data_IF_958686616221
#
_entry.id   IF_958686616221
#
_cell.length_a   1.000
_cell.length_b   1.000
_cell.length_c   1.000
_cell.angle_alpha   90.00
_cell.angle_beta   90.00
_cell.angle_gamma   90.00
#
_symmetry.space_group_name_H-M   'P 1'
#
loop_
_entity.id
_entity.type
_entity.pdbx_description
1 polymer ?
#
# COMPACT_ATOMS: atom_id res chain seq x y z
N UNK A 1 -7.16 -12.43 -2.75
CA UNK A 1 -5.85 -12.82 -2.90
C UNK A 1 -5.01 -11.31 -2.65
N UNK A 2 -3.61 -11.31 -2.44
CA UNK A 2 -2.80 -10.31 -2.27
C UNK A 2 -1.31 -10.43 -2.81
N UNK A 3 -1.14 -10.02 -3.83
CA UNK A 3 0.44 -10.34 -4.32
C UNK A 3 1.62 -9.57 -4.24
N UNK A 4 2.71 -9.92 -3.52
CA UNK A 4 3.56 -9.09 -3.13
C UNK A 4 4.78 -9.91 -2.75
N UNK A 5 6.57 -9.35 -2.76
CA UNK A 5 7.22 -9.77 -3.14
C UNK A 5 7.76 -10.42 -1.41
N UNK A 6 8.44 -11.71 -1.70
CA UNK A 6 8.74 -12.30 -0.69
C UNK A 6 9.74 -11.14 0.73
N UNK A 7 10.26 -10.37 0.29
CA UNK A 7 10.51 -9.17 1.51
C UNK A 7 9.67 -8.34 1.84
N UNK A 8 8.24 -8.19 1.34
CA UNK A 8 7.59 -7.27 1.81
C UNK A 8 6.22 -7.72 2.69
N UNK A 9 6.44 -9.20 2.31
CA UNK A 9 4.92 -10.06 2.62
C UNK A 9 4.88 -9.62 4.32
N UNK A 10 5.63 -9.34 5.35
CA UNK A 10 5.28 -9.02 6.87
C UNK A 10 4.79 -7.35 6.75
N UNK A 11 5.24 -6.61 5.82
CA UNK A 11 4.59 -5.44 5.65
C UNK A 11 3.41 -5.32 4.87
N UNK A 12 3.12 -6.28 3.86
CA UNK A 12 1.53 -7.19 3.60
C UNK A 12 0.77 -7.04 4.45
N UNK A 13 1.17 -7.78 5.46
CA UNK A 13 0.40 -8.39 6.19
C UNK A 13 -0.20 -7.41 7.24
N UNK A 14 1.17 -6.26 8.09
CA UNK A 14 0.82 -5.09 8.59
C UNK A 14 -0.67 -3.85 7.77
N UNK A 15 -0.30 -3.98 6.35
CA UNK A 15 -0.85 -3.05 5.90
C UNK A 15 -2.74 -3.76 5.76
N UNK A 16 -3.03 -4.87 5.79
CA UNK A 16 -4.02 -5.99 5.85
C UNK A 16 -4.57 -5.69 7.07
N UNK A 17 -3.63 -5.56 8.40
CA UNK A 17 -4.68 -5.75 9.71
C UNK A 17 -4.50 -4.50 9.98
N UNK A 18 -3.50 -3.07 9.88
CA UNK A 18 -4.21 -1.25 9.94
C UNK A 18 -5.46 -1.26 8.93
N UNK A 19 -5.62 -1.63 7.97
CA UNK A 19 -6.99 -1.61 7.13
C UNK A 19 -8.42 -1.89 7.91
N UNK A 20 -7.95 -2.72 9.27
CA UNK A 20 -9.04 -3.55 9.73
C UNK A 20 -9.22 -3.32 11.34
N UNK A 21 -9.40 -2.19 11.71
CA UNK A 21 -9.87 -1.93 12.87
C UNK A 21 -10.28 -2.54 13.96
N UNK A 22 -11.10 -3.77 13.74
CA UNK A 22 -11.44 -4.51 14.56
C UNK A 22 -11.67 -5.76 14.50
N UNK A 23 -10.47 -6.15 14.22
CA UNK A 23 -9.78 -7.46 13.88
C UNK A 23 -9.72 -8.53 14.60
N UNK A 24 -10.37 -9.49 14.84
CA UNK A 24 -10.03 -10.52 15.36
C UNK A 24 -9.66 -12.14 14.43
N UNK A 25 -8.50 -12.42 14.61
CA UNK A 25 -7.80 -13.46 13.32
C UNK A 25 -7.11 -14.21 13.81
N UNK A 26 -6.42 -15.70 12.56
CA UNK A 26 -5.67 -15.73 12.89
C UNK A 26 -5.26 -15.63 11.72
N UNK A 27 -3.91 -15.76 12.44
CA UNK A 27 -2.75 -15.68 11.06
C UNK A 27 -2.12 -17.30 10.84
N UNK A 28 -1.92 -17.89 9.73
CA UNK A 28 -1.40 -19.18 9.18
C UNK A 28 0.03 -18.89 8.20
N UNK A 29 0.77 -19.46 9.26
CA UNK A 29 2.47 -19.35 9.14
C UNK A 29 2.37 -21.24 8.45
N UNK A 30 3.60 -21.61 7.85
CA UNK A 30 4.03 -22.60 7.45
C UNK A 30 4.76 -23.29 8.83
N UNK A 31 5.64 -22.38 9.15
CA UNK A 31 6.47 -23.29 9.98
C UNK A 31 6.53 -22.62 11.86
N UNK A 32 6.89 -23.41 12.72
CA UNK A 32 6.90 -22.90 14.10
C UNK A 32 7.64 -21.77 14.55
N UNK A 33 8.86 -21.86 13.91
CA UNK A 33 10.05 -20.97 13.79
C UNK A 33 9.25 -19.27 12.90
N UNK A 34 9.08 -19.41 11.78
CA UNK A 34 7.58 -18.61 11.37
C UNK A 34 6.77 -17.96 11.74
N UNK A 35 5.73 -18.53 12.74
CA UNK A 35 5.24 -18.29 13.44
C UNK A 35 5.67 -17.52 14.97
N UNK A 36 6.48 -18.02 15.22
CA UNK A 36 7.39 -17.24 16.21
C UNK A 36 7.95 -15.75 16.03
N UNK A 37 8.83 -15.44 15.09
CA UNK A 37 8.97 -14.57 14.26
C UNK A 37 7.53 -13.49 13.91
N UNK A 38 7.07 -13.75 12.98
CA UNK A 38 5.39 -12.82 12.76
C UNK A 38 4.76 -12.79 14.05
N UNK A 39 4.68 -13.75 15.29
CA UNK A 39 4.03 -12.70 16.34
C UNK A 39 5.24 -11.97 17.14
N UNK A 40 6.47 -12.13 17.35
CA UNK A 40 7.40 -11.13 17.89
C UNK A 40 7.43 -9.61 17.24
N UNK A 41 7.34 -9.87 15.70
CA UNK A 41 6.86 -8.70 14.69
C UNK A 41 5.98 -7.72 15.07
N UNK A 42 4.81 -8.67 14.85
CA UNK A 42 3.23 -8.00 15.58
C UNK A 42 3.54 -7.24 16.90
N UNK A 43 3.92 -7.94 17.90
CA UNK A 43 4.34 -7.67 19.22
C UNK A 43 4.84 -6.37 19.24
N UNK A 44 6.05 -6.66 18.65
CA UNK A 44 7.11 -5.15 18.26
C UNK A 44 6.20 -3.86 17.71
N UNK A 45 5.47 -4.18 16.92
CA UNK A 45 4.61 -3.12 15.91
C UNK A 45 3.04 -2.81 16.77
N UNK A 46 3.11 -3.28 18.35
CA UNK A 46 2.13 -2.58 18.49
C UNK A 46 1.29 -3.54 18.66
N UNK A 47 0.92 -4.57 17.82
CA UNK A 47 -0.55 -5.21 17.51
C UNK A 47 -0.64 -6.70 18.98
N UNK A 48 -1.48 -6.62 19.64
CA UNK A 48 -1.60 -7.93 20.58
C UNK A 48 -2.32 -9.35 19.55
N UNK A 49 -0.58 -9.85 19.43
CA UNK A 49 -1.02 -10.83 18.62
C UNK A 49 0.29 -11.93 19.97
N UNK A 50 -0.34 -13.44 19.64
CA UNK A 50 0.61 -14.24 20.28
C UNK A 50 0.27 -15.29 19.49
N UNK A 51 1.59 -16.46 19.87
CA UNK A 51 2.06 -17.38 19.28
C UNK A 51 1.49 -18.73 19.41
N UNK A 52 0.70 -19.57 18.34
CA UNK A 52 0.02 -20.82 19.09
C UNK A 52 0.95 -22.05 18.20
N UNK A 53 1.65 -22.96 18.70
CA UNK A 53 2.70 -23.91 17.69
C UNK A 53 2.75 -25.00 18.55
N UNK A 54 3.35 -25.64 18.29
CA UNK A 54 3.95 -27.02 18.72
C UNK A 54 4.91 -26.69 19.76
N UNK A 55 5.66 -25.92 19.54
CA UNK A 55 6.68 -25.77 20.87
C UNK A 55 6.15 -25.15 22.17
N UNK A 56 4.98 -25.05 22.23
CA UNK A 56 4.25 -24.25 23.77
C UNK A 56 4.05 -25.73 24.26
N UNK A 57 4.25 -26.07 25.71
CA UNK A 57 3.35 -26.58 26.56
C UNK A 57 2.06 -26.52 26.52
N UNK A 58 1.25 -27.79 27.04
CA UNK A 58 -0.07 -27.48 26.89
C UNK A 58 -0.70 -26.39 28.39
N UNK A 59 0.02 -26.23 29.27
CA UNK A 59 -0.44 -24.87 30.12
C UNK A 59 -0.26 -23.55 29.42
N UNK A 60 1.12 -23.73 28.17
CA UNK A 60 1.22 -22.31 28.32
C UNK A 60 -0.25 -22.24 26.41
N UNK A 61 -0.19 -23.38 26.40
CA UNK A 61 -1.56 -23.20 25.30
C UNK A 61 -2.88 -23.27 26.05
N UNK A 62 -3.14 -23.26 27.18
CA UNK A 62 -4.32 -23.22 27.14
C UNK A 62 -4.14 -21.66 28.03
N UNK A 63 -2.83 -21.25 28.59
CA UNK A 63 -3.15 -19.96 28.92
C UNK A 63 -3.46 -18.40 27.40
N UNK A 64 -2.05 -18.92 25.97
CA UNK A 64 -2.77 -18.09 25.22
C UNK A 64 -4.38 -18.71 24.59
N UNK A 65 -4.45 -19.45 24.76
CA UNK A 65 -5.98 -19.80 24.45
C UNK A 65 -6.90 -19.10 24.86
N UNK A 66 -7.21 -19.03 26.60
CA UNK A 66 -7.68 -18.13 26.95
C UNK A 66 -7.86 -16.91 26.95
N UNK A 67 -6.57 -15.98 26.90
CA UNK A 67 -6.20 -14.71 26.51
C UNK A 67 -6.80 -14.66 24.94
N UNK A 68 -6.96 -15.38 24.16
CA UNK A 68 -7.74 -15.03 22.68
C UNK A 68 -8.55 -15.35 23.07
N UNK A 69 -9.20 -16.26 23.81
CA UNK A 69 -11.30 -16.60 24.29
C UNK A 69 -11.77 -15.09 24.53
N UNK A 70 -10.80 -14.68 25.53
CA UNK A 70 -11.00 -13.15 26.10
C UNK A 70 -10.92 -11.80 25.74
N UNK A 71 -10.64 -12.26 24.11
CA UNK A 71 -10.17 -10.95 23.21
C UNK A 71 -8.96 -10.43 24.10
N UNK A 72 -7.96 -10.62 25.19
CA UNK A 72 -6.64 -9.88 25.01
C UNK A 72 -5.88 -9.71 24.20
N UNK A 73 -5.70 -11.34 23.72
CA UNK A 73 -4.64 -10.90 22.22
C UNK A 73 -6.06 -11.07 21.02
N UNK A 74 -5.81 -10.88 20.18
CA UNK A 74 -6.61 -10.25 18.93
C UNK A 74 -6.24 -10.84 18.13
N UNK A 75 -4.67 -11.10 17.55
CA UNK A 75 -4.16 -12.09 16.52
C UNK A 75 -3.35 -12.97 16.95
N UNK A 76 -4.02 -14.44 16.52
CA UNK A 76 -3.27 -15.58 16.75
C UNK A 76 -2.47 -15.84 16.04
N UNK A 77 -1.40 -16.27 15.97
CA UNK A 77 -0.61 -16.78 14.96
C UNK A 77 0.45 -18.14 14.91
N UNK A 78 -0.42 -19.18 14.33
CA UNK A 78 -0.67 -20.15 14.21
C UNK A 78 0.24 -21.18 13.24
N UNK A 79 0.53 -22.51 13.31
CA UNK A 79 0.56 -23.41 12.19
C UNK A 79 -0.91 -24.65 11.99
N UNK A 80 -0.99 -24.92 10.88
CA UNK A 80 -2.27 -25.89 10.83
C UNK A 80 -2.29 -26.95 12.05
N UNK A 81 -1.19 -27.72 12.83
CA UNK A 81 -1.18 -28.55 13.55
C UNK A 81 -1.97 -28.36 14.64
N UNK A 82 -0.83 -27.08 15.16
CA UNK A 82 -1.87 -26.18 16.23
C UNK A 82 -2.97 -25.73 16.46
N UNK A 83 -3.56 -25.20 15.26
CA UNK A 83 -4.91 -24.54 15.01
C UNK A 83 -5.81 -25.67 15.12
N UNK A 84 -5.48 -27.13 14.69
CA UNK A 84 -6.99 -28.16 14.74
C UNK A 84 -7.71 -28.07 15.94
N UNK A 85 -8.62 -28.47 15.95
CA UNK A 85 -9.64 -28.08 17.03
C UNK A 85 -9.47 -26.76 17.46
N UNK A 86 -9.20 -25.85 17.15
CA UNK A 86 -9.64 -25.00 17.95
C UNK A 86 -11.09 -24.31 17.69
N UNK A 87 -11.72 -24.15 19.22
CA UNK A 87 -13.04 -24.11 19.36
C UNK A 87 -12.88 -22.30 19.92
N UNK A 88 -12.92 -21.55 18.38
CA UNK A 88 -12.94 -19.84 18.69
C UNK A 88 -13.86 -19.51 17.50
N UNK A 89 -14.56 -18.87 18.11
CA UNK A 89 -16.19 -18.53 17.62
C UNK A 89 -16.25 -17.26 17.50
N UNK A 90 -16.67 -16.91 16.22
CA UNK A 90 -16.81 -15.36 15.59
C UNK A 90 -14.98 -14.97 14.91
N UNK A 91 -14.29 -15.31 14.39
CA UNK A 91 -13.13 -14.85 13.83
C UNK A 91 -13.18 -13.67 12.53
N UNK A 92 -13.29 -12.77 12.49
CA UNK A 92 -13.71 -11.85 11.59
C UNK A 92 -12.55 -11.90 10.27
N UNK A 93 -11.58 -12.56 10.55
CA UNK A 93 -10.40 -12.73 9.63
C UNK A 93 -9.32 -14.13 9.79
N UNK A 94 -9.47 -14.68 8.61
CA UNK A 94 -8.15 -15.71 8.70
C UNK A 94 -7.55 -15.20 7.40
N UNK A 95 -5.96 -14.96 8.18
CA UNK A 95 -4.64 -14.46 7.30
C UNK A 95 -4.02 -15.78 7.32
N UNK A 96 -4.19 -16.46 5.91
CA UNK A 96 -3.01 -17.18 5.12
C UNK A 96 -1.60 -16.77 4.75
N UNK A 97 -0.98 -16.16 5.98
CA UNK A 97 0.22 -15.63 5.30
C UNK A 97 1.60 -16.59 4.86
N UNK A 98 1.27 -17.93 4.91
CA UNK A 98 1.77 -18.72 4.15
C UNK A 98 0.62 -19.69 3.60
N UNK A 99 0.48 -19.74 2.06
CA UNK A 99 -0.69 -21.11 1.80
C UNK A 99 -0.38 -22.27 2.17
N UNK A 100 -1.34 -23.21 2.55
CA UNK A 100 -0.69 -24.29 2.77
C UNK A 100 -0.13 -25.60 2.11
N UNK A 101 0.37 -26.56 2.36
CA UNK A 101 0.90 -27.52 1.31
C UNK A 101 -0.11 -28.50 0.64
N UNK A 102 -1.15 -28.86 1.41
CA UNK A 102 -2.21 -29.39 1.15
C UNK A 102 -3.48 -28.45 0.66
N UNK A 103 -4.37 -29.08 0.17
CA UNK A 103 -5.21 -28.23 -0.25
C UNK A 103 -6.68 -28.54 0.17
N UNK A 104 -6.85 -29.16 0.94
CA UNK A 104 -7.65 -29.41 1.86
C UNK A 104 -7.54 -28.94 3.20
N UNK A 105 -6.59 -28.07 3.37
CA UNK A 105 -6.04 -27.69 4.74
C UNK A 105 -6.82 -26.26 4.67
N UNK A 106 -6.59 -25.30 3.16
CA UNK A 106 -6.83 -24.36 2.88
C UNK A 106 -8.76 -24.24 3.57
N UNK A 107 -9.61 -25.01 3.24
CA UNK A 107 -11.08 -25.15 3.80
C UNK A 107 -10.88 -24.89 5.28
N UNK A 108 -10.34 -26.03 6.04
CA UNK A 108 -10.19 -26.26 7.13
C UNK A 108 -9.30 -24.67 8.07
N UNK A 109 -8.53 -23.75 7.24
CA UNK A 109 -8.75 -22.08 7.38
C UNK A 109 -9.33 -21.55 7.26
N UNK A 110 -9.79 -21.66 6.07
CA UNK A 110 -10.89 -20.24 6.07
C UNK A 110 -11.99 -20.76 6.67
N UNK A 111 -12.72 -22.18 7.08
CA UNK A 111 -13.71 -22.29 7.97
C UNK A 111 -13.71 -21.73 9.57
N UNK A 112 -12.50 -21.58 9.52
CA UNK A 112 -12.29 -20.53 10.82
C UNK A 112 -12.94 -19.66 11.32
N UNK A 113 -12.99 -18.80 9.84
CA UNK A 113 -14.11 -17.33 9.87
C UNK A 113 -15.58 -17.75 9.18
N UNK A 114 -16.31 -16.42 9.50
CA UNK A 114 -18.01 -16.86 8.49
C UNK A 114 -18.66 -18.10 8.95
N UNK A 115 -18.45 -17.94 10.29
CA UNK A 115 -19.55 -19.18 11.37
C UNK A 115 -21.05 -18.42 11.96
N UNK A 116 -21.89 -19.32 12.17
CA UNK A 116 -23.06 -19.03 12.61
C UNK A 116 -24.12 -17.65 11.68
N UNK A 117 -23.94 -17.48 10.48
CA UNK A 117 -24.48 -16.59 9.52
C UNK A 117 -23.85 -15.47 9.97
N UNK A 118 -22.53 -15.80 10.24
CA UNK A 118 -21.41 -14.10 10.32
C UNK A 118 -21.13 -13.93 9.37
N UNK A 119 -20.62 -12.74 8.72
CA UNK A 119 -20.11 -12.34 7.71
C UNK A 119 -18.08 -13.05 7.87
N UNK A 120 -17.12 -13.24 7.30
CA UNK A 120 -16.01 -13.54 7.50
C UNK A 120 -14.93 -13.29 6.52
N UNK A 121 -13.83 -12.83 6.49
CA UNK A 121 -13.40 -12.36 5.53
C UNK A 121 -11.32 -14.03 5.57
N UNK A 122 -10.86 -14.16 4.65
CA UNK A 122 -10.10 -14.99 4.21
C UNK A 122 -9.21 -14.45 3.28
N UNK A 123 -7.97 -13.68 3.96
CA UNK A 123 -7.17 -13.22 3.25
C UNK A 123 -5.93 -14.17 2.80
N UNK A 124 -5.33 -13.84 1.65
CA UNK A 124 -4.46 -14.93 1.15
C UNK A 124 -3.18 -13.67 0.72
N UNK A 125 -1.57 -14.03 1.41
CA UNK A 125 -0.77 -13.33 0.89
C UNK A 125 0.40 -14.18 0.06
N UNK A 126 0.43 -14.30 -0.98
CA UNK A 126 1.38 -14.90 -1.93
C UNK A 126 2.25 -14.15 -2.52
N UNK A 127 3.44 -14.89 -3.48
CA UNK A 127 4.82 -14.46 -4.08
C UNK A 127 4.28 -14.67 -5.42
N UNK A 128 4.74 -14.13 -6.76
CA UNK A 128 4.31 -14.54 -7.68
C UNK A 128 4.69 -16.24 -8.30
N UNK A 129 5.82 -16.72 -7.83
CA UNK A 129 5.22 -17.82 -7.97
C UNK A 129 4.64 -18.76 -7.68
N UNK A 130 3.26 -18.67 -6.78
CA UNK A 130 2.51 -19.09 -6.18
C UNK A 130 1.35 -18.64 -6.96
N UNK A 131 0.96 -18.31 -7.89
CA UNK A 131 -0.06 -17.68 -8.18
C UNK A 131 -0.50 -18.93 -8.97
N UNK A 132 -0.08 -19.92 -9.11
CA UNK A 132 -0.43 -21.48 -9.80
C UNK A 132 -1.24 -21.84 -8.91
N UNK A 133 -0.94 -21.98 -7.66
CA UNK A 133 -1.51 -22.32 -6.40
C UNK A 133 -2.55 -21.93 -5.77
N UNK A 134 -3.18 -21.03 -6.66
CA UNK A 134 -4.56 -20.21 -6.17
C UNK A 134 -5.60 -20.57 -7.20
N UNK A 135 -5.05 -20.78 -8.49
CA UNK A 135 -5.54 -21.74 -9.17
C UNK A 135 -6.40 -23.38 -8.49
N UNK A 136 -5.15 -24.33 -8.06
CA UNK A 136 -5.37 -24.97 -7.58
C UNK A 136 -6.65 -25.26 -6.42
N UNK A 137 -6.75 -24.19 -5.41
CA UNK A 137 -7.64 -23.66 -4.43
C UNK A 137 -8.87 -23.25 -4.85
N UNK A 138 -9.03 -22.54 -5.82
CA UNK A 138 -10.03 -22.21 -6.93
C UNK A 138 -11.03 -23.42 -7.17
N UNK A 139 -10.34 -24.23 -7.85
CA UNK A 139 -10.95 -25.99 -8.30
C UNK A 139 -11.73 -26.30 -7.25
N UNK A 140 -10.97 -26.41 -6.15
CA UNK A 140 -11.96 -27.26 -5.12
C UNK A 140 -12.45 -26.53 -4.10
N UNK A 141 -12.61 -25.07 -4.62
CA UNK A 141 -13.75 -24.09 -3.67
C UNK A 141 -14.82 -24.26 -4.83
N UNK A 142 -14.78 -24.19 -5.84
CA UNK A 142 -15.49 -23.63 -6.86
C UNK A 142 -16.04 -22.60 -7.06
N UNK A 143 -14.68 -21.41 -6.34
CA UNK A 143 -15.39 -20.13 -6.63
C UNK A 143 -13.95 -20.00 -7.04
N UNK A 144 -14.30 -18.66 -7.49
CA UNK A 144 -12.85 -17.55 -8.26
C UNK A 144 -12.27 -16.85 -6.85
N UNK A 145 -11.13 -17.10 -6.54
CA UNK A 145 -10.71 -15.71 -5.50
C UNK A 145 -10.25 -14.54 -5.37
N UNK A 146 -11.00 -13.64 -5.50
CA UNK A 146 -10.90 -11.91 -6.26
C UNK A 146 -9.27 -12.03 -5.94
N UNK A 147 -8.26 -10.76 -6.98
CA UNK A 147 -7.40 -10.85 -6.47
C UNK A 147 -7.38 -9.42 -6.00
N UNK A 148 -6.92 -8.64 -5.15
CA UNK A 148 -7.09 -7.65 -4.74
C UNK A 148 -5.60 -7.26 -4.42
N UNK A 149 -5.21 -5.57 -4.55
CA UNK A 149 -4.14 -5.05 -4.24
C UNK A 149 -3.73 -4.99 -3.46
N UNK A 150 -2.62 -4.84 -2.47
CA UNK A 150 -2.12 -4.35 -1.15
C UNK A 150 -2.87 -2.91 -0.88
N UNK A 151 -3.57 -1.90 0.12
CA UNK A 151 -3.50 -0.78 0.20
C UNK A 151 -2.40 -0.28 0.50
N UNK A 152 -2.88 0.93 -0.46
CA UNK A 152 -1.72 2.04 -0.07
C UNK A 152 -1.63 2.68 1.01
N UNK A 153 -0.36 3.63 1.06
CA UNK A 153 -0.27 4.12 2.26
C UNK A 153 -1.09 5.03 2.50
N UNK A 154 -2.20 5.79 1.76
CA UNK A 154 -3.17 6.80 1.71
C UNK A 154 -4.37 5.93 2.34
N UNK A 155 -4.68 4.81 2.07
CA UNK A 155 -5.87 4.21 2.07
C UNK A 155 -5.64 3.82 3.52
N UNK A 156 -4.64 3.11 4.17
CA UNK A 156 -4.53 3.07 5.22
C UNK A 156 -4.85 3.75 6.33
N UNK A 157 -4.18 5.13 5.83
CA UNK A 157 -4.10 6.52 7.02
C UNK A 157 -5.49 6.69 7.14
N UNK A 158 -6.45 6.80 5.61
CA UNK A 158 -7.59 6.96 5.98
C UNK A 158 -8.49 6.49 6.25
N UNK A 159 -8.47 4.71 6.27
CA UNK A 159 -8.86 4.09 7.18
C UNK A 159 -8.63 4.21 8.66
N UNK A 160 -7.69 4.24 9.22
CA UNK A 160 -6.79 4.90 10.60
C UNK A 160 -8.19 5.91 10.96
N UNK A 161 -7.37 6.87 10.15
CA UNK A 161 -8.17 8.18 11.08
C UNK A 161 -9.55 8.37 11.18
N UNK A 162 -10.31 7.55 9.86
CA UNK A 162 -12.05 7.25 10.29
C UNK A 162 -12.43 6.62 11.35
N UNK A 163 -11.70 5.47 11.63
CA UNK A 163 -11.73 4.80 12.85
C UNK A 163 -11.96 5.85 14.38
N UNK A 164 -10.46 6.70 14.14
CA UNK A 164 -10.18 7.11 15.54
C UNK A 164 -11.59 8.04 15.28
N UNK A 165 -11.46 8.95 14.28
CA UNK A 165 -13.03 9.85 14.14
C UNK A 165 -14.25 9.40 14.73
N UNK A 166 -14.83 8.06 14.24
CA UNK A 166 -16.01 7.29 14.83
C UNK A 166 -15.38 6.90 16.07
N UNK A 167 -14.80 7.37 16.81
CA UNK A 167 -14.67 6.60 18.21
C UNK A 167 -14.33 8.39 19.06
N UNK A 168 -14.42 9.18 18.56
CA UNK A 168 -14.45 10.44 18.86
C UNK A 168 -15.86 10.75 19.02
N UNK A 169 -16.38 10.85 18.12
CA UNK A 169 -18.04 10.54 17.88
C UNK A 169 -18.55 9.95 18.89
N UNK A 170 -18.26 8.63 18.99
CA UNK A 170 -19.20 7.83 19.85
C UNK A 170 -18.59 8.13 21.23
N UNK A 171 -17.60 9.16 21.83
CA UNK A 171 -17.32 9.23 22.87
C UNK A 171 -18.27 9.90 23.68
N UNK A 172 -18.48 9.57 24.80
CA UNK A 172 -19.03 9.87 26.05
C UNK A 172 -18.53 11.23 27.06
N UNK A 173 -18.28 12.55 26.94
CA UNK A 173 -17.33 13.18 27.86
C UNK A 173 -17.90 13.41 29.11
N UNK A 174 -18.79 12.44 29.61
CA UNK A 174 -20.12 13.22 30.95
C UNK A 174 -19.08 12.52 31.98
N UNK A 175 -18.80 11.07 31.68
CA UNK A 175 -18.26 9.93 31.99
C UNK A 175 -16.95 10.02 33.28
N UNK A 176 -16.18 11.25 33.32
CA UNK A 176 -14.73 11.37 33.44
C UNK A 176 -15.17 12.96 33.89
N UNK A 177 -16.45 13.49 34.50
CA UNK A 177 -16.76 15.23 34.72
C UNK A 177 -15.14 15.80 34.58
N UNK A 178 -15.60 15.83 32.76
CA UNK A 178 -14.30 16.81 32.28
C UNK A 178 -14.27 18.06 32.51
N UNK A 179 -15.68 18.34 32.70
CA UNK A 179 -15.76 20.18 33.09
C UNK A 179 -14.72 21.00 33.83
N UNK A 180 -14.52 20.48 35.00
CA UNK A 180 -13.49 21.18 35.74
C UNK A 180 -12.15 21.47 34.57
N UNK A 181 -12.04 21.06 33.84
CA UNK A 181 -10.96 21.72 32.85
C UNK A 181 -10.94 22.39 31.78
N UNK A 182 -12.39 23.00 32.00
CA UNK A 182 -12.65 23.92 30.68
C UNK A 182 -12.13 25.38 30.95
N UNK A 183 -11.91 25.77 32.11
CA UNK A 183 -11.30 26.86 32.15
C UNK A 183 -9.81 27.14 32.09
N UNK A 184 -9.31 26.38 32.13
CA UNK A 184 -8.09 25.71 31.44
C UNK A 184 -7.77 25.84 29.97
N UNK A 185 -9.26 24.64 29.37
CA UNK A 185 -9.30 24.68 27.86
C UNK A 185 -9.53 26.22 27.20
N UNK A 186 -10.28 26.78 27.68
CA UNK A 186 -10.78 28.19 27.38
C UNK A 186 -9.21 29.16 27.00
N UNK A 187 -8.56 29.24 28.19
CA UNK A 187 -7.70 29.92 28.52
C UNK A 187 -6.33 30.00 27.53
N UNK A 188 -5.91 28.70 27.27
CA UNK A 188 -5.39 28.32 26.01
C UNK A 188 -5.64 27.89 25.01
N UNK A 189 -7.05 27.75 24.78
CA UNK A 189 -7.44 27.16 22.91
C UNK A 189 -8.93 28.30 22.97
N UNK A 190 -9.07 29.46 23.45
CA UNK A 190 -10.10 29.88 23.50
C UNK A 190 -10.18 31.30 22.16
N UNK A 191 -9.22 31.47 21.38
CA UNK A 191 -8.41 32.41 20.42
C UNK A 191 -8.53 30.99 19.39
N UNK A 192 -8.62 29.76 19.20
CA UNK A 192 -8.12 28.95 18.23
C UNK A 192 -9.83 28.54 17.91
N UNK A 193 -9.92 28.17 16.71
CA UNK A 193 -11.08 27.80 16.27
C UNK A 193 -11.21 26.18 16.34
N UNK A 194 -12.59 25.22 16.07
CA UNK A 194 -12.64 24.18 16.62
C UNK A 194 -12.02 23.29 15.44
N UNK A 195 -11.76 23.59 14.28
CA UNK A 195 -10.99 23.10 13.56
C UNK A 195 -9.41 23.42 13.94
N UNK A 196 -9.14 23.99 13.96
CA UNK A 196 -7.75 24.19 14.47
C UNK A 196 -6.98 23.34 15.47
N UNK A 197 -7.91 23.16 16.24
CA UNK A 197 -7.93 22.06 17.83
C UNK A 197 -8.14 20.90 17.34
N UNK A 198 -8.77 20.19 16.39
CA UNK A 198 -8.85 18.74 15.75
C UNK A 198 -7.64 18.52 15.25
N UNK A 199 -7.68 20.24 14.18
CA UNK A 199 -6.01 19.29 13.18
C UNK A 199 -4.78 18.88 14.20
N UNK A 200 -4.32 19.99 15.36
CA UNK A 200 -3.43 19.77 16.07
C UNK A 200 -3.58 18.44 16.83
N UNK A 201 -5.03 18.10 17.41
CA UNK A 201 -4.93 17.03 18.43
C UNK A 201 -4.76 15.78 17.02
N UNK A 202 -5.70 15.40 16.17
CA UNK A 202 -4.84 14.48 14.66
C UNK A 202 -3.42 15.02 14.60
N UNK A 203 -2.72 15.82 14.20
CA UNK A 203 -1.48 15.77 14.36
C UNK A 203 -0.60 14.75 14.83
N UNK A 204 -1.05 15.07 16.26
CA UNK A 204 -0.27 14.63 17.17
C UNK A 204 -0.28 13.56 17.78
N UNK A 205 -1.64 13.18 17.81
CA UNK A 205 -1.78 11.40 17.64
C UNK A 205 -1.39 10.71 16.02
N UNK A 206 -1.37 11.09 15.23
CA UNK A 206 -1.49 10.44 13.59
C UNK A 206 0.22 10.66 13.20
N UNK A 207 1.27 11.01 14.25
CA UNK A 207 2.48 11.51 13.43
C UNK A 207 3.13 10.64 12.98
N UNK A 208 3.31 9.64 14.54
CA UNK A 208 3.84 8.19 13.60
C UNK A 208 3.54 7.70 12.63
N UNK A 209 2.35 7.69 12.89
CA UNK A 209 1.24 7.01 11.48
C UNK A 209 1.62 7.22 9.93
N UNK A 210 1.46 8.76 10.25
CA UNK A 210 2.18 9.78 8.96
C UNK A 210 3.92 9.43 8.75
N UNK A 211 4.53 9.37 9.43
CA UNK A 211 5.77 9.24 9.14
C UNK A 211 6.06 7.57 8.50
N UNK A 212 5.49 6.87 9.06
CA UNK A 212 6.00 5.71 8.88
C UNK A 212 4.96 5.53 7.55
N UNK A 213 4.22 6.08 7.01
CA UNK A 213 3.52 5.63 5.63
C UNK A 213 3.67 6.33 4.37
N UNK A 214 4.40 7.79 5.03
CA UNK A 214 5.01 8.43 4.15
C UNK A 214 6.29 7.75 3.28
N UNK A 215 6.77 6.68 4.32
CA UNK A 215 8.47 6.42 3.52
C UNK A 215 7.84 5.24 2.72
N UNK A 216 6.57 4.55 3.12
CA UNK A 216 6.38 2.65 2.70
C UNK A 216 5.95 2.99 1.46
N UNK A 217 6.64 2.25 0.16
CA UNK A 217 6.33 2.62 -0.78
C UNK A 217 5.00 1.58 -1.07
N UNK A 218 4.92 0.98 -2.93
CA UNK A 218 3.94 0.43 -3.23
C UNK A 218 4.69 -1.31 -2.88
N UNK A 219 3.57 -1.81 -2.44
CA UNK A 219 3.79 -3.48 -2.14
C UNK A 219 4.00 -4.35 -2.97
N UNK A 220 2.75 -3.63 -3.92
CA UNK A 220 2.24 -4.79 -4.99
C UNK A 220 2.85 -5.08 -5.82
N UNK A 221 3.42 -6.25 -5.84
CA UNK A 221 4.15 -6.85 -6.78
C UNK A 221 4.02 -7.23 -8.52
N UNK A 222 4.55 -6.55 -9.49
CA UNK A 222 3.70 -7.06 -10.83
C UNK A 222 3.84 -8.35 -11.18
N UNK A 223 3.31 -9.02 -11.46
CA UNK A 223 4.29 -10.27 -12.94
C UNK A 223 4.90 -9.96 -13.49
N UNK A 224 5.87 -11.04 -13.64
CA UNK A 224 7.63 -10.58 -14.31
C UNK A 224 7.04 -10.77 -15.57
N UNK A 225 6.72 -9.81 -15.86
CA UNK A 225 6.74 -9.41 -17.16
C UNK A 225 8.23 -9.82 -18.28
N UNK A 226 8.65 -10.73 -18.81
CA UNK A 226 9.88 -10.86 -19.20
C UNK A 226 10.54 -9.18 -19.77
N UNK A 227 12.28 -9.43 -19.78
CA UNK A 227 13.02 -7.73 -19.14
C UNK A 227 12.69 -7.20 -20.35
N UNK A 228 11.79 -7.25 -21.52
CA UNK A 228 11.79 -6.78 -22.83
C UNK A 228 10.65 -5.43 -22.55
N UNK A 229 9.97 -5.36 -21.30
CA UNK A 229 8.62 -4.29 -21.65
C UNK A 229 8.79 -3.47 -19.83
N UNK A 230 10.13 -3.32 -19.53
CA UNK A 230 10.52 -2.75 -17.78
C UNK A 230 10.42 -1.44 -18.58
N UNK A 231 10.72 -0.69 -19.39
CA UNK A 231 10.36 1.00 -19.45
C UNK A 231 9.34 1.42 -20.11
N UNK A 232 7.95 0.49 -19.81
CA UNK A 232 6.79 0.97 -20.70
C UNK A 232 5.83 1.31 -19.08
N UNK A 233 6.18 0.91 -17.91
CA UNK A 233 5.32 1.13 -17.07
C UNK A 233 5.48 1.58 -15.75
N UNK A 234 6.42 2.82 -15.88
CA UNK A 234 6.36 3.93 -14.73
C UNK A 234 5.57 5.31 -14.82
N UNK A 235 4.67 4.57 -16.51
CA UNK A 235 4.29 6.21 -16.99
C UNK A 235 2.62 6.18 -16.48
N UNK A 236 1.98 5.30 -15.60
CA UNK A 236 0.36 4.97 -15.48
C UNK A 236 -0.21 5.33 -13.98
N UNK A 237 0.64 6.29 -13.15
CA UNK A 237 0.18 6.71 -11.86
C UNK A 237 0.40 7.82 -12.00
N UNK A 238 1.20 8.68 -12.46
CA UNK A 238 1.02 10.31 -13.24
C UNK A 238 0.47 10.66 -13.88
N UNK A 239 -0.92 10.14 -14.88
CA UNK A 239 -1.16 10.98 -15.71
C UNK A 239 -2.60 11.70 -15.11
N UNK A 240 -3.25 11.61 -14.21
CA UNK A 240 -3.97 12.08 -13.19
C UNK A 240 -3.82 13.83 -13.37
N UNK A 241 -2.51 14.02 -12.77
CA UNK A 241 -2.79 15.53 -12.60
C UNK A 241 -1.55 16.27 -13.31
N UNK A 242 -0.96 15.69 -14.73
CA UNK A 242 0.32 15.94 -14.28
C UNK A 242 0.16 16.37 -16.31
N UNK A 243 0.73 17.41 -16.72
CA UNK A 243 1.23 17.09 -18.81
C UNK A 243 2.24 17.59 -18.40
N UNK A 244 2.15 16.39 -19.93
CA UNK A 244 3.70 16.03 -20.23
C UNK A 244 4.22 16.95 -21.36
N UNK A 245 5.14 17.81 -21.41
CA UNK A 245 5.66 18.45 -22.24
C UNK A 245 6.66 18.13 -22.64
N UNK A 246 7.07 18.34 -24.59
CA UNK A 246 8.18 18.13 -24.97
C UNK A 246 9.21 19.20 -25.13
N UNK A 247 10.51 19.18 -24.58
CA UNK A 247 11.39 19.67 -24.41
C UNK A 247 12.16 19.60 -25.58
N UNK A 248 12.92 20.57 -26.31
CA UNK A 248 13.83 20.86 -27.59
C UNK A 248 15.20 20.59 -27.03
N UNK A 249 15.67 20.19 -26.22
CA UNK A 249 17.07 19.93 -25.31
C UNK A 249 17.42 18.34 -25.19
N UNK A 250 18.58 17.76 -25.03
CA UNK A 250 18.71 16.41 -24.60
C UNK A 250 20.13 16.21 -23.97
N UNK A 251 20.52 14.98 -23.85
CA UNK A 251 21.93 14.86 -23.22
C UNK A 251 23.23 15.39 -24.20
N UNK A 252 22.66 15.08 -25.28
CA UNK A 252 24.39 15.79 -26.52
C UNK A 252 24.35 17.11 -26.26
N UNK A 253 23.59 17.82 -25.36
CA UNK A 253 23.28 19.64 -25.02
C UNK A 253 23.83 19.96 -23.72
N UNK A 254 24.35 18.59 -23.40
CA UNK A 254 25.09 18.61 -22.09
C UNK A 254 24.12 18.64 -20.99
N UNK A 255 23.19 18.48 -21.04
CA UNK A 255 22.08 18.50 -20.24
C UNK A 255 21.91 17.61 -18.72
N UNK A 256 21.66 17.37 -17.76
CA UNK A 256 21.57 16.34 -17.14
C UNK A 256 19.86 16.34 -15.90
N UNK A 257 19.27 15.49 -15.70
CA UNK A 257 18.05 15.56 -15.24
C UNK A 257 17.95 16.59 -14.20
N UNK A 258 19.04 16.75 -13.31
CA UNK A 258 19.31 17.84 -12.44
C UNK A 258 18.96 19.27 -13.39
N UNK A 259 19.96 19.44 -14.01
CA UNK A 259 20.63 20.74 -14.58
C UNK A 259 19.14 20.75 -15.58
N UNK A 260 17.84 20.27 -15.49
CA UNK A 260 16.77 20.20 -16.65
C UNK A 260 15.93 20.54 -15.15
N UNK A 261 16.06 20.00 -13.92
CA UNK A 261 14.66 20.49 -13.12
C UNK A 261 15.20 22.13 -12.50
N UNK A 262 16.95 22.28 -12.38
CA UNK A 262 17.28 23.35 -12.59
C UNK A 262 16.68 24.65 -13.32
N UNK A 263 16.53 24.36 -14.66
CA UNK A 263 16.22 24.92 -15.44
C UNK A 263 14.71 25.41 -15.50
N UNK A 264 13.79 24.15 -15.12
CA UNK A 264 12.42 24.56 -15.01
C UNK A 264 12.25 25.55 -13.96
N UNK A 265 12.64 25.35 -12.84
CA UNK A 265 12.90 25.84 -11.72
C UNK A 265 13.30 27.28 -11.89
N UNK A 266 14.26 28.22 -12.81
CA UNK A 266 14.39 29.38 -12.90
C UNK A 266 13.90 29.90 -13.76
N UNK A 267 13.16 29.21 -15.05
CA UNK A 267 12.24 29.73 -16.09
C UNK A 267 10.54 30.10 -15.53
N UNK A 268 10.65 29.13 -14.85
CA UNK A 268 9.06 29.45 -14.38
C UNK A 268 8.67 30.26 -12.98
N UNK A 269 8.24 31.34 -12.96
CA UNK A 269 8.01 32.62 -11.80
C UNK A 269 7.27 31.81 -10.72
N UNK A 270 6.68 30.84 -10.61
CA UNK A 270 6.01 30.25 -9.58
C UNK A 270 6.53 29.34 -8.72
N UNK A 271 7.31 29.79 -7.44
CA UNK A 271 8.02 29.08 -6.51
C UNK A 271 7.26 28.01 -6.13
N UNK A 272 7.64 26.61 -6.92
CA UNK A 272 7.31 24.99 -5.86
C UNK A 272 6.28 24.40 -7.32
N UNK A 273 6.25 24.90 -8.57
CA UNK A 273 5.88 23.83 -9.70
C UNK A 273 6.00 22.93 -9.55
N UNK A 274 5.43 21.63 -9.26
CA UNK A 274 5.92 20.64 -8.87
C UNK A 274 6.29 19.73 -10.61
N UNK A 275 7.09 18.97 -10.40
CA UNK A 275 7.98 18.38 -11.59
C UNK A 275 7.61 16.85 -11.57
N UNK A 276 6.89 16.19 -12.06
CA UNK A 276 6.88 14.97 -12.15
C UNK A 276 8.13 14.15 -13.09
N UNK A 277 7.46 12.81 -14.05
CA UNK A 277 8.84 12.50 -14.89
C UNK A 277 9.58 13.35 -15.64
N UNK A 278 10.69 13.04 -15.52
CA UNK A 278 11.57 13.44 -16.67
C UNK A 278 12.64 12.42 -17.57
N UNK A 279 11.81 12.41 -18.61
CA UNK A 279 12.82 11.55 -19.62
C UNK A 279 13.62 11.65 -20.30
N UNK A 280 14.90 12.10 -20.38
CA UNK A 280 16.13 12.51 -21.11
C UNK A 280 16.38 11.88 -22.07
N UNK A 281 16.39 12.13 -23.54
CA UNK A 281 16.50 11.36 -24.60
C UNK A 281 17.74 12.26 -25.45
N UNK A 282 18.55 12.09 -26.45
CA UNK A 282 19.73 11.99 -26.96
C UNK A 282 19.79 13.90 -26.98
N UNK A 283 18.63 14.14 -28.20
CA UNK A 283 18.19 15.18 -28.88
C UNK A 283 17.31 16.24 -28.26
N UNK A 284 16.52 15.57 -27.52
CA UNK A 284 15.20 16.42 -26.47
C UNK A 284 14.68 15.50 -25.42
N UNK A 285 13.96 15.82 -24.88
CA UNK A 285 13.40 15.42 -23.27
C UNK A 285 11.73 15.63 -23.16
N UNK A 286 11.51 14.89 -22.21
CA UNK A 286 9.91 14.90 -21.78
C UNK A 286 10.24 15.47 -20.37
N UNK A 287 9.18 16.06 -20.12
CA UNK A 287 9.05 16.61 -18.71
C UNK A 287 7.29 16.38 -18.46
N UNK A 288 7.32 15.89 -17.37
CA UNK A 288 5.65 16.27 -17.17
C UNK A 288 5.54 17.59 -15.62
N UNK A 289 4.49 18.26 -15.91
CA UNK A 289 4.37 19.32 -14.70
C UNK A 289 3.20 19.11 -14.54
N UNK A 290 2.88 19.67 -12.71
CA UNK A 290 1.67 19.75 -12.34
C UNK A 290 0.23 20.33 -13.45
N UNK A 291 -0.34 20.17 -13.64
CA UNK A 291 -1.83 20.38 -14.38
C UNK A 291 -2.44 22.41 -14.06
N UNK A 292 -2.57 23.10 -15.10
CA UNK A 292 -2.73 24.72 -14.26
C UNK A 292 -1.63 25.23 -15.16
N UNK A 293 -0.57 24.83 -15.30
CA UNK A 293 0.58 25.82 -15.76
C UNK A 293 1.33 25.86 -16.97
N UNK A 294 0.27 25.06 -17.93
CA UNK A 294 0.35 24.85 -19.05
C UNK A 294 0.64 26.14 -20.01
N UNK A 295 -0.14 26.99 -20.12
CA UNK A 295 -0.39 28.30 -20.97
C UNK A 295 1.22 29.14 -20.56
N UNK A 296 1.05 29.50 -19.35
CA UNK A 296 2.20 29.86 -18.43
C UNK A 296 3.73 29.13 -19.13
N UNK A 297 4.08 27.84 -18.76
CA UNK A 297 5.01 27.25 -19.41
C UNK A 297 5.69 27.31 -20.69
N UNK A 298 4.48 26.88 -22.01
CA UNK A 298 5.39 27.58 -23.00
C UNK A 298 4.91 28.78 -23.40
N UNK A 299 4.63 30.10 -22.69
CA UNK A 299 5.44 31.61 -22.93
C UNK A 299 6.26 31.20 -22.37
N UNK A 300 6.81 30.90 -21.36
CA UNK A 300 8.04 31.41 -20.63
C UNK A 300 9.49 30.93 -21.28
N UNK A 301 9.38 29.42 -21.81
CA UNK A 301 10.00 28.89 -22.49
C UNK A 301 10.31 28.96 -23.85
N UNK A 302 9.41 29.59 -24.48
CA UNK A 302 9.66 30.13 -26.25
C UNK A 302 10.31 31.22 -25.92
N UNK A 303 10.48 32.17 -24.83
CA UNK A 303 11.02 33.39 -25.24
C UNK A 303 12.37 33.12 -24.42
N UNK A 304 12.70 32.23 -23.93
CA UNK A 304 14.24 31.66 -23.19
C UNK A 304 15.71 31.31 -24.12
N UNK A 305 16.64 31.92 -24.35
CA UNK A 305 17.48 31.52 -25.28
C UNK A 305 18.41 30.60 -24.12
N UNK A 306 19.41 29.86 -24.41
CA UNK A 306 20.14 29.34 -23.30
C UNK A 306 21.23 28.15 -24.21
N UNK A 307 22.93 28.89 -24.18
CA UNK A 307 23.96 28.41 -24.73
C UNK A 307 23.83 28.61 -26.23
N UNK A 308 23.13 29.65 -26.74
CA UNK A 308 23.07 29.61 -28.33
C UNK A 308 21.86 29.17 -28.68
N UNK A 309 20.94 28.15 -28.18
CA UNK A 309 19.72 27.42 -28.16
C UNK A 309 18.82 27.87 -28.40
N UNK A 310 17.54 28.12 -29.11
CA UNK A 310 16.18 28.66 -28.20
C UNK A 310 15.19 27.28 -27.92
N UNK A 311 15.07 27.73 -26.37
CA UNK A 311 14.22 26.60 -26.09
C UNK A 311 12.97 26.63 -26.78
N UNK A 312 12.20 25.20 -26.69
CA UNK A 312 10.99 25.11 -26.80
C UNK A 312 10.30 24.10 -26.05
N UNK A 313 8.71 24.45 -25.50
CA UNK A 313 8.34 23.58 -24.80
C UNK A 313 6.68 23.25 -25.71
N UNK A 314 6.65 21.94 -25.69
CA UNK A 314 5.44 21.68 -26.25
C UNK A 314 4.65 20.77 -25.90
N UNK A 315 2.95 20.50 -25.67
CA UNK A 315 2.71 19.87 -25.15
C UNK A 315 2.88 18.35 -25.97
N UNK A 316 2.75 17.44 -25.29
CA UNK A 316 3.60 15.92 -26.08
C UNK A 316 2.33 15.32 -26.31
N UNK A 317 1.72 15.51 -27.49
CA UNK A 317 0.51 14.32 -27.94
C UNK A 317 0.48 13.50 -27.72
N UNK A 318 -0.48 12.25 -27.28
CA UNK A 318 -0.34 11.00 -27.61
C UNK A 318 -0.20 10.60 -28.47
N UNK A 319 0.51 9.47 -28.89
CA UNK A 319 1.14 8.77 -30.49
C UNK A 319 0.00 7.44 -30.17
N UNK A 320 -0.88 7.35 -30.62
CA UNK A 320 -1.38 6.07 -30.79
C UNK A 320 -0.21 4.85 -31.54
N UNK A 321 0.59 3.99 -30.98
CA UNK A 321 1.06 2.77 -31.17
C UNK A 321 0.20 2.21 -32.63
N UNK A 322 1.18 2.61 -33.72
CA UNK A 322 0.19 1.66 -34.88
C UNK A 322 1.47 0.46 -35.24
N UNK A 323 0.70 -0.58 -34.62
CA UNK A 323 0.96 -1.73 -34.74
C UNK A 323 1.39 -1.76 -36.60
N UNK A 324 2.74 -1.95 -36.53
CA UNK A 324 3.25 -2.28 -37.77
C UNK A 324 3.29 -4.24 -37.64
N UNK A 325 2.25 -4.60 -38.59
CA UNK A 325 2.45 -6.07 -39.03
C UNK A 325 4.33 -6.36 -39.94
N UNK A 326 4.67 -6.82 -39.29
CA UNK A 326 6.15 -7.51 -39.95
C UNK A 326 5.43 -8.73 -40.88
N UNK A 327 5.26 -8.84 -42.14
CA UNK A 327 5.12 -9.97 -42.74
C UNK A 327 6.58 -10.44 -43.39
N UNK A 328 6.28 -11.83 -42.94
CA UNK A 328 7.51 -12.49 -42.94
C UNK A 328 7.20 -13.00 -44.86
N UNK A 329 8.62 -12.73 -45.05
CA UNK A 329 9.03 -13.17 -46.51
C UNK A 329 10.01 -14.35 -46.10
N UNK A 330 9.22 -15.39 -46.71
CA UNK A 330 10.09 -16.52 -46.68
C UNK A 330 11.25 -16.60 -47.83
N UNK A 331 12.51 -17.25 -47.06
CA UNK A 331 13.35 -17.49 -47.82
C UNK A 331 13.50 -18.90 -48.27
N UNK A 332 13.21 -18.90 -49.90
CA UNK A 332 13.76 -20.22 -50.55
C UNK A 332 15.04 -20.48 -50.65
N UNK A 333 15.45 -21.40 -49.91
CA UNK A 333 16.78 -22.01 -50.34
C UNK A 333 16.37 -22.96 -51.68
N UNK A 334 17.83 -22.47 -52.69
CA UNK A 334 17.99 -23.22 -53.95
C UNK A 334 19.51 -23.76 -53.59
#
# INVERSE_FOLDING_TARGET
YYLTDRSNRFRALKRLLDESPNIYSIVFCRTRAETTDVAAKLSREGYNADVLNGDLTQSQRDLVMNKFRDKQVEILVATDVAARGLDVNNLTHVINYRLPDEREAYIHRSGRTGRAGKEGLSYIIIEPGEIRKIKYIEQILGKEIKKTPIPSSQEIIKAKLNNYLNRLESANPEEHNLDEFMPVLEEKFGQLNINEILLKVISLEFDRTFEYYKQAGDLNASPRKSRRDEHSRKGRKAELNYTRYFLNIGTRDKYQKRSLIDLVNKILPAKNVDIGNIEMLKSYSFIELEKGYEDMAIKAFKNTNMKGRRLSLEIAQKEKSKKRKHKRKGKKRR
#
